data_IF_949719281006
#
_entry.id   IF_949719281006
#
_cell.length_a   1.000
_cell.length_b   1.000
_cell.length_c   1.000
_cell.angle_alpha   90.00
_cell.angle_beta   90.00
_cell.angle_gamma   90.00
#
_symmetry.space_group_name_H-M   'P 1'
#
loop_
_entity.id
_entity.type
_entity.pdbx_description
1 polymer ?
#
# COMPACT_ATOMS: atom_id res chain seq x y z
N UNK A 1 -42.99 -17.76 -2.34
CA UNK A 1 -41.90 -18.06 -1.25
C UNK A 1 -40.58 -17.74 -1.90
N UNK A 2 -39.99 -16.63 -1.26
CA UNK A 2 -37.99 -16.94 -0.86
C UNK A 2 -37.49 -17.33 -2.59
N UNK A 3 -36.58 -16.71 -2.80
CA UNK A 3 -35.41 -16.05 -2.57
C UNK A 3 -34.73 -15.57 -3.32
N UNK A 4 -33.99 -14.06 -3.68
CA UNK A 4 -32.60 -13.68 -4.01
C UNK A 4 -32.32 -13.16 -5.76
N UNK A 5 -32.38 -12.28 -5.77
CA UNK A 5 -32.19 -11.40 -6.45
C UNK A 5 -30.26 -11.39 -6.71
N UNK A 6 -29.69 -11.10 -7.81
CA UNK A 6 -28.44 -10.66 -8.48
C UNK A 6 -27.28 -11.10 -7.74
N UNK A 7 -26.07 -11.11 -8.58
CA UNK A 7 -24.67 -10.72 -8.58
C UNK A 7 -24.41 -10.73 -10.15
N UNK A 8 -23.06 -9.38 -9.79
CA UNK A 8 -22.14 -9.63 -11.16
C UNK A 8 -22.12 -7.74 -11.47
N UNK A 9 -21.59 -7.47 -10.83
CA UNK A 9 -19.93 -6.90 -10.75
C UNK A 9 -19.76 -5.83 -11.87
N UNK A 10 -19.77 -4.41 -11.73
CA UNK A 10 -19.30 -3.45 -12.83
C UNK A 10 -17.97 -3.96 -13.20
N UNK A 11 -18.06 -3.97 -14.24
CA UNK A 11 -16.87 -3.33 -15.65
C UNK A 11 -16.08 -2.26 -15.34
N UNK A 12 -15.86 -1.33 -13.89
CA UNK A 12 -15.17 -0.18 -14.04
C UNK A 12 -14.01 -0.41 -15.25
N UNK A 13 -14.21 0.40 -16.16
CA UNK A 13 -12.62 0.55 -17.20
C UNK A 13 -11.79 0.84 -16.62
N UNK A 14 -10.93 0.53 -16.21
CA UNK A 14 -9.52 0.83 -15.92
C UNK A 14 -8.82 1.94 -17.13
N UNK A 15 -8.51 3.17 -16.95
CA UNK A 15 -8.14 3.67 -17.91
C UNK A 15 -6.19 3.55 -17.43
N UNK A 16 -5.91 3.46 -18.75
CA UNK A 16 -4.23 3.05 -19.10
C UNK A 16 -3.32 4.36 -18.73
N UNK A 17 -3.25 4.61 -17.18
CA UNK A 17 -2.67 5.21 -16.55
C UNK A 17 -0.82 5.15 -16.58
N UNK A 18 -0.05 5.86 -17.86
CA UNK A 18 1.42 5.36 -18.11
C UNK A 18 2.09 5.63 -16.70
N UNK A 19 2.45 4.32 -16.87
CA UNK A 19 3.76 4.47 -15.50
C UNK A 19 4.47 5.06 -15.60
N UNK A 20 5.34 6.31 -15.35
CA UNK A 20 6.73 6.65 -15.19
C UNK A 20 7.64 6.10 -15.48
N UNK A 21 8.76 5.22 -16.27
CA UNK A 21 10.10 5.11 -16.28
C UNK A 21 10.31 3.83 -15.30
N UNK A 22 10.49 3.03 -15.36
CA UNK A 22 10.90 1.91 -14.66
C UNK A 22 12.43 2.22 -14.38
N UNK A 23 12.70 2.95 -12.66
CA UNK A 23 14.15 2.67 -12.20
C UNK A 23 14.15 1.38 -11.07
N UNK A 24 13.77 0.09 -11.91
CA UNK A 24 14.08 -0.87 -11.23
C UNK A 24 13.08 -0.86 -9.78
N UNK A 25 11.70 -1.11 -10.23
CA UNK A 25 10.28 -1.07 -9.13
C UNK A 25 10.62 -1.60 -7.62
N UNK A 26 10.97 -1.15 -6.62
CA UNK A 26 10.91 -1.74 -5.03
C UNK A 26 9.45 -2.10 -5.23
N UNK A 27 9.11 -3.00 -5.61
CA UNK A 27 7.53 -3.69 -4.79
C UNK A 27 7.60 -4.38 -3.88
N UNK A 28 7.09 -2.83 -2.88
CA UNK A 28 7.08 -3.66 -1.89
C UNK A 28 5.21 -4.07 -1.82
N UNK A 29 5.20 -5.16 -1.10
CA UNK A 29 3.87 -5.98 -1.17
C UNK A 29 3.00 -5.63 0.55
N UNK A 30 2.39 -5.28 0.86
CA UNK A 30 2.41 -5.19 2.46
C UNK A 30 0.72 -5.92 2.37
N UNK A 31 0.76 -7.04 2.79
CA UNK A 31 -0.84 -7.42 3.23
C UNK A 31 -1.69 -6.63 3.74
N UNK A 32 -2.65 -6.67 4.16
CA UNK A 32 -3.52 -5.84 4.84
C UNK A 32 -4.71 -6.08 5.46
N UNK A 33 -5.07 -7.37 5.17
CA UNK A 33 -6.66 -8.42 4.58
C UNK A 33 -7.01 -8.41 5.88
N UNK A 34 -5.99 -8.86 7.25
CA UNK A 34 -5.98 -9.13 8.40
C UNK A 34 -6.27 -7.54 9.12
N UNK A 35 -6.08 -6.48 8.69
CA UNK A 35 -6.37 -5.38 9.46
C UNK A 35 -6.93 -4.16 9.33
N UNK A 36 -7.78 -3.97 10.20
CA UNK A 36 -8.73 -2.29 9.74
C UNK A 36 -8.15 -0.93 9.62
N UNK A 37 -7.75 -1.18 8.42
CA UNK A 37 -7.76 0.34 7.65
C UNK A 37 -8.27 1.66 8.57
N UNK A 38 -9.35 1.61 9.44
CA UNK A 38 -10.08 2.44 10.00
C UNK A 38 -9.58 2.74 11.59
N UNK A 39 -9.16 1.76 12.18
CA UNK A 39 -8.72 1.83 13.59
C UNK A 39 -7.10 2.02 13.59
N UNK A 40 -6.65 3.26 14.30
CA UNK A 40 -5.31 3.79 14.38
C UNK A 40 -4.37 2.60 14.97
N UNK A 41 -4.93 1.95 15.78
CA UNK A 41 -3.64 0.85 16.34
C UNK A 41 -3.04 0.01 15.05
N UNK A 42 -3.88 -0.70 13.92
CA UNK A 42 -3.71 -1.20 13.11
C UNK A 42 -3.38 -0.82 11.88
N UNK A 43 -3.44 0.65 12.12
CA UNK A 43 -2.92 1.60 10.87
C UNK A 43 -0.96 1.68 11.50
N UNK A 44 -0.79 1.62 12.65
CA UNK A 44 0.36 1.58 13.09
C UNK A 44 0.78 0.31 12.93
N UNK A 45 0.53 -0.38 13.22
CA UNK A 45 1.36 -1.89 12.68
C UNK A 45 1.63 -2.37 10.95
N UNK A 46 0.35 -1.33 10.34
CA UNK A 46 0.90 -1.44 8.93
C UNK A 46 2.20 -0.53 8.30
N UNK A 47 2.19 0.73 9.05
CA UNK A 47 3.50 0.89 9.01
C UNK A 47 4.67 0.61 9.54
N UNK A 48 4.49 -0.14 10.28
CA UNK A 48 5.52 -1.30 11.37
C UNK A 48 6.08 -2.13 10.08
N UNK A 49 5.18 -2.91 9.37
CA UNK A 49 5.13 -3.27 7.83
C UNK A 49 5.71 -2.93 6.64
N UNK A 50 5.53 -1.44 6.84
CA UNK A 50 5.97 -1.14 5.39
C UNK A 50 7.18 -0.66 5.87
N UNK A 51 7.97 -0.46 7.03
CA UNK A 51 8.98 -0.03 7.69
C UNK A 51 10.04 -1.05 7.55
N UNK A 52 9.35 -2.34 7.96
CA UNK A 52 10.28 -3.10 7.43
C UNK A 52 10.31 -4.11 6.14
N UNK A 53 8.91 -3.97 5.32
CA UNK A 53 9.75 -4.19 3.89
C UNK A 53 10.43 -3.27 3.04
N UNK A 54 9.76 -2.30 3.53
CA UNK A 54 11.34 -1.46 2.87
C UNK A 54 12.60 -1.32 3.21
N UNK A 55 13.02 -1.93 4.82
CA UNK A 55 14.23 -1.72 4.86
C UNK A 55 14.70 -3.05 4.03
N UNK A 56 13.81 -4.61 3.87
CA UNK A 56 14.37 -5.53 3.11
C UNK A 56 14.56 -5.40 1.91
N UNK A 57 13.95 -4.74 1.26
CA UNK A 57 13.83 -4.26 -0.22
C UNK A 57 14.93 -2.99 -0.64
N UNK A 58 15.36 -2.04 0.29
CA UNK A 58 16.46 -1.45 0.01
C UNK A 58 17.88 -2.07 0.49
N UNK A 59 17.65 -2.93 1.55
CA UNK A 59 19.17 -3.94 1.59
C UNK A 59 19.37 -4.76 0.38
N UNK A 60 18.22 -5.06 -0.35
CA UNK A 60 18.17 -5.72 -1.50
C UNK A 60 18.49 -5.26 -2.55
N UNK A 61 18.36 -4.01 -2.77
CA UNK A 61 18.62 -3.02 -3.88
C UNK A 61 19.80 -2.48 -3.80
N UNK A 62 20.33 -1.83 -2.88
CA UNK A 62 21.50 -0.75 -2.54
C UNK A 62 22.65 -1.44 -1.76
N UNK A 63 22.50 -2.41 -1.41
CA UNK A 63 23.31 -3.90 -0.55
C UNK A 63 23.17 -3.07 0.84
N UNK A 64 24.24 -3.32 1.43
CA UNK A 64 24.27 -3.37 3.22
C UNK A 64 24.64 -1.43 3.16
N UNK A 65 24.27 -1.10 4.28
CA UNK A 65 23.88 0.10 4.75
C UNK A 65 25.15 0.74 5.14
N UNK A 66 25.92 -0.40 5.83
CA UNK A 66 27.09 -0.10 6.13
C UNK A 66 28.19 -0.11 4.51
N UNK A 67 28.09 -0.15 3.69
CA UNK A 67 28.85 0.71 2.88
C UNK A 67 28.05 1.78 1.97
N UNK A 68 26.95 1.55 1.55
CA UNK A 68 26.03 2.75 1.22
C UNK A 68 24.86 3.21 2.15
N UNK A 69 25.83 3.62 2.83
CA UNK A 69 24.58 4.59 4.26
C UNK A 69 23.55 5.90 3.15
N UNK A 70 24.36 6.54 2.17
CA UNK A 70 23.47 7.50 1.38
C UNK A 70 22.51 7.03 0.70
N UNK A 71 22.56 5.82 -0.40
CA UNK A 71 22.04 5.43 -1.35
C UNK A 71 20.64 4.31 -0.56
N UNK A 72 20.93 4.05 0.68
CA UNK A 72 19.94 2.97 1.15
C UNK A 72 19.40 4.12 1.96
N UNK A 73 19.61 5.33 2.83
CA UNK A 73 18.67 6.52 3.10
C UNK A 73 17.80 7.15 2.44
N UNK A 74 18.38 7.37 1.42
CA UNK A 74 17.53 7.91 -0.16
C UNK A 74 16.47 6.71 -0.82
N UNK A 75 17.01 5.48 -1.12
CA UNK A 75 15.87 4.58 -1.26
C UNK A 75 15.00 4.06 -0.02
N UNK A 76 15.29 4.56 1.07
CA UNK A 76 14.35 3.98 2.80
C UNK A 76 13.43 5.20 2.51
N UNK A 77 14.22 6.25 2.75
CA UNK A 77 12.92 7.63 2.77
C UNK A 77 11.67 8.10 1.37
N UNK A 78 12.43 7.47 0.01
CA UNK A 78 11.36 7.82 -0.88
C UNK A 78 10.57 6.37 -1.09
N UNK A 79 10.98 5.08 -0.76
CA UNK A 79 10.14 3.96 -0.42
C UNK A 79 9.12 3.98 0.37
N UNK A 80 9.85 4.60 1.57
CA UNK A 80 8.47 4.61 3.09
C UNK A 80 7.40 5.81 2.71
N UNK A 81 7.90 6.85 1.80
CA UNK A 81 6.87 8.36 1.49
C UNK A 81 5.92 7.55 0.79
N UNK A 82 6.65 7.20 -0.83
CA UNK A 82 5.41 6.18 -1.83
C UNK A 82 4.41 5.17 -0.94
N UNK A 83 4.98 4.42 0.02
CA UNK A 83 4.10 3.67 0.80
C UNK A 83 3.27 4.51 1.82
N UNK A 84 3.58 5.52 2.76
CA UNK A 84 2.14 5.71 3.31
C UNK A 84 1.34 6.89 2.24
N UNK A 85 2.00 7.52 1.20
CA UNK A 85 0.87 7.82 -0.12
C UNK A 85 -0.16 6.89 0.07
N UNK A 86 0.30 5.59 -0.55
CA UNK A 86 -0.96 4.46 -0.84
C UNK A 86 -1.40 4.37 0.15
N UNK A 87 -0.92 4.26 1.28
CA UNK A 87 -1.81 3.81 2.70
C UNK A 87 -3.22 5.12 2.68
N UNK A 88 -2.17 5.98 2.85
CA UNK A 88 -3.50 6.92 2.88
C UNK A 88 -4.19 7.39 2.02
N UNK A 89 -4.67 6.90 0.62
CA UNK A 89 -5.29 6.47 -0.35
C UNK A 89 -6.49 5.34 0.44
N UNK A 90 -5.70 4.53 0.91
CA UNK A 90 -6.07 2.96 1.20
C UNK A 90 -7.18 3.57 2.53
N UNK A 91 -7.02 4.26 3.24
CA UNK A 91 -7.55 4.85 4.49
C UNK A 91 -9.23 5.65 4.29
N UNK A 92 -8.82 6.52 2.79
CA UNK A 92 -9.53 7.31 2.68
C UNK A 92 -10.89 6.40 1.64
N UNK A 93 -10.63 5.20 1.07
CA UNK A 93 -11.15 4.28 0.23
C UNK A 93 -11.97 3.52 1.36
N UNK A 94 -11.28 2.82 2.37
CA UNK A 94 -11.89 2.30 2.98
C UNK A 94 -13.27 2.72 4.28
N UNK A 95 -12.49 4.27 4.49
CA UNK A 95 -14.45 5.04 5.39
C UNK A 95 -14.76 5.31 4.32
N UNK A 96 -14.64 5.85 3.50
CA UNK A 96 -15.85 5.96 2.22
C UNK A 96 -16.41 4.38 2.23
N UNK A 97 -16.02 3.51 1.61
CA UNK A 97 -16.75 2.48 1.83
C UNK A 97 -17.38 2.10 2.82
N UNK A 98 -17.31 1.85 4.42
CA UNK A 98 -17.95 1.98 5.55
C UNK A 98 -19.29 2.75 5.38
N UNK A 99 -18.63 4.02 4.87
CA UNK A 99 -19.71 5.18 5.03
C UNK A 99 -20.88 4.88 3.95
N UNK A 100 -20.40 4.25 2.91
CA UNK A 100 -21.79 4.08 2.03
C UNK A 100 -22.29 2.54 2.08
N UNK A 101 -22.07 1.70 3.74
CA UNK A 101 -22.57 0.54 3.94
C UNK A 101 -23.33 0.63 4.68
N UNK A 102 -23.43 2.28 5.60
CA UNK A 102 -24.45 2.46 6.52
C UNK A 102 -25.43 3.17 6.31
N UNK A 103 -25.26 3.96 4.63
CA UNK A 103 -26.63 4.42 4.10
C UNK A 103 -27.76 3.60 3.41
#
# INVERSE_FOLDING_TARGET
MRKFTLPVFAAACFAAIATPAAAAEVTVRVDVADLDLTNPADIAVVKGRIAEATDKACRNKVGSPLFNAAAFEDCSKASTQLAFEQLEKRQALASAELKAKRT
#
